data_IF_057087040028
#
_entry.id   IF_057087040028
#
_cell.length_a   1.000
_cell.length_b   1.000
_cell.length_c   1.000
_cell.angle_alpha   90.00
_cell.angle_beta   90.00
_cell.angle_gamma   90.00
#
_symmetry.space_group_name_H-M   'P 1'
#
loop_
_entity.id
_entity.type
_entity.pdbx_description
1 polymer ?
#
# COMPACT_ATOMS: atom_id res chain seq x y z
N UNK A 1 -1.11 -13.55 -12.41
CA UNK A 1 0.83 -14.49 -12.09
C UNK A 1 1.34 -13.72 -11.05
N UNK A 2 1.81 -14.44 -9.45
CA UNK A 2 2.23 -13.49 -8.60
C UNK A 2 3.61 -13.64 -9.18
N UNK A 3 4.11 -12.60 -9.05
CA UNK A 3 5.42 -12.09 -9.48
C UNK A 3 6.71 -11.73 -8.45
N UNK A 4 6.23 -11.65 -7.05
CA UNK A 4 6.66 -11.68 -5.79
C UNK A 4 5.83 -12.68 -4.33
N UNK A 5 6.30 -12.38 -3.62
CA UNK A 5 5.81 -13.14 -2.54
C UNK A 5 6.94 -12.42 -1.21
N UNK A 6 5.75 -12.01 -0.46
CA UNK A 6 6.56 -11.80 1.42
C UNK A 6 5.82 -12.76 2.08
N UNK A 7 7.07 -14.11 2.14
CA UNK A 7 7.01 -14.95 3.35
C UNK A 7 7.47 -14.87 5.06
N UNK A 8 6.68 -14.12 5.55
CA UNK A 8 6.72 -13.64 7.39
C UNK A 8 7.60 -14.70 7.93
N UNK A 9 6.94 -15.68 7.79
CA UNK A 9 7.84 -17.21 8.52
C UNK A 9 9.55 -17.79 8.33
N UNK A 10 9.83 -16.99 6.82
CA UNK A 10 11.06 -17.41 5.95
C UNK A 10 11.80 -15.84 6.50
N UNK A 11 11.03 -14.62 7.08
CA UNK A 11 11.72 -13.28 6.62
C UNK A 11 12.28 -12.75 5.50
N UNK A 12 11.42 -13.52 4.31
CA UNK A 12 12.24 -13.39 2.83
C UNK A 12 10.89 -12.84 2.45
N UNK A 13 11.83 -11.79 1.47
CA UNK A 13 11.06 -10.98 -0.15
C UNK A 13 11.51 -12.16 -1.13
N UNK A 14 10.69 -12.32 -1.77
CA UNK A 14 11.05 -13.39 -2.77
C UNK A 14 10.40 -12.54 -4.15
N UNK A 15 11.20 -12.16 -5.22
CA UNK A 15 10.36 -11.64 -6.61
C UNK A 15 11.20 -11.81 -7.92
N UNK A 16 10.81 -11.54 -8.65
CA UNK A 16 11.44 -11.75 -10.05
C UNK A 16 12.28 -10.64 -10.12
N UNK A 17 13.36 -10.27 -10.81
CA UNK A 17 14.46 -9.70 -10.67
C UNK A 17 14.00 -8.90 -11.93
N UNK A 18 13.79 -9.29 -12.75
CA UNK A 18 13.10 -9.05 -14.49
C UNK A 18 11.80 -7.88 -14.13
N UNK A 19 11.22 -8.47 -13.46
CA UNK A 19 9.68 -7.51 -13.12
C UNK A 19 10.20 -6.19 -12.27
N UNK A 20 10.74 -6.79 -11.03
CA UNK A 20 11.23 -5.28 -10.29
C UNK A 20 11.87 -4.30 -10.78
N UNK A 21 12.78 -4.80 -11.76
CA UNK A 21 13.42 -3.63 -12.92
C UNK A 21 12.75 -3.06 -13.50
N UNK A 22 11.48 -3.79 -14.26
CA UNK A 22 10.48 -3.29 -14.99
C UNK A 22 9.39 -2.38 -14.50
N UNK A 23 9.08 -2.87 -13.41
CA UNK A 23 8.23 -1.93 -12.60
C UNK A 23 9.23 -0.82 -11.94
N UNK A 24 10.25 -0.29 -11.46
CA UNK A 24 11.19 0.13 -11.38
C UNK A 24 11.28 0.89 -12.60
N UNK A 25 11.34 1.31 -13.62
CA UNK A 25 11.64 1.78 -14.56
C UNK A 25 10.36 2.47 -15.39
N UNK A 26 9.06 1.48 -14.73
CA UNK A 26 7.34 2.74 -15.25
C UNK A 26 7.30 3.70 -14.23
N UNK A 27 7.31 4.30 -13.57
CA UNK A 27 6.93 4.74 -12.28
C UNK A 27 5.61 6.08 -12.22
N UNK A 28 4.94 5.29 -13.17
CA UNK A 28 3.29 6.40 -13.23
C UNK A 28 2.65 4.97 -13.54
N UNK A 29 2.63 3.97 -13.49
CA UNK A 29 1.55 2.71 -13.98
C UNK A 29 0.86 2.41 -12.53
N UNK A 30 1.33 2.33 -11.24
CA UNK A 30 1.05 1.87 -10.37
C UNK A 30 1.32 0.11 -10.25
N UNK A 31 2.37 -0.15 -10.67
CA UNK A 31 2.61 -1.56 -10.92
C UNK A 31 4.02 -1.71 -10.67
N UNK A 32 4.72 -1.25 -9.22
CA UNK A 32 5.37 -0.92 -8.61
C UNK A 32 5.64 -2.71 -7.56
N UNK A 33 6.21 -4.05 -8.36
CA UNK A 33 6.78 -4.60 -7.60
C UNK A 33 7.30 -4.70 -6.18
N UNK A 34 8.41 -3.65 -6.25
CA UNK A 34 9.44 -3.04 -4.95
C UNK A 34 8.79 -2.63 -4.13
N UNK A 35 7.74 -1.68 -4.64
CA UNK A 35 7.17 -0.75 -3.44
C UNK A 35 5.93 -1.70 -2.87
N UNK A 36 5.17 -2.71 -3.70
CA UNK A 36 4.41 -4.06 -2.88
C UNK A 36 4.41 -4.68 -2.64
N UNK A 37 5.97 -4.84 -2.59
CA UNK A 37 6.33 -6.42 -1.52
C UNK A 37 6.96 -5.74 -0.03
N UNK A 38 7.88 -4.29 -0.35
CA UNK A 38 8.07 -3.74 0.80
C UNK A 38 7.05 -2.95 1.49
N UNK A 39 5.70 -3.02 1.05
CA UNK A 39 4.67 -2.44 1.51
C UNK A 39 3.73 -3.62 2.41
N UNK A 40 4.04 -4.77 2.34
CA UNK A 40 3.79 -5.75 2.72
C UNK A 40 4.97 -6.15 4.11
N UNK A 41 5.91 -5.86 3.78
CA UNK A 41 7.16 -5.77 4.95
C UNK A 41 6.72 -4.56 6.55
N UNK A 42 6.94 -3.36 5.53
CA UNK A 42 6.36 -2.14 6.68
C UNK A 42 5.01 -2.69 7.00
N UNK A 43 3.81 -3.04 6.85
CA UNK A 43 2.74 -3.95 7.43
C UNK A 43 2.80 -4.56 8.68
N UNK A 44 3.79 -6.16 8.06
CA UNK A 44 3.80 -6.91 9.07
C UNK A 44 4.43 -6.25 10.11
N UNK A 45 5.90 -5.66 9.86
CA UNK A 45 6.32 -5.41 11.21
C UNK A 45 5.64 -4.10 11.70
N UNK A 46 5.31 -2.77 11.46
CA UNK A 46 4.69 -2.24 12.07
C UNK A 46 3.17 -2.81 13.00
N UNK A 47 2.65 -3.83 12.73
CA UNK A 47 1.59 -4.53 13.61
C UNK A 47 2.24 -5.48 14.58
N UNK A 48 3.57 -6.00 14.16
CA UNK A 48 3.84 -6.86 15.56
C UNK A 48 5.35 -6.30 16.11
N UNK A 49 5.83 -4.82 16.38
CA UNK A 49 6.91 -4.32 16.88
C UNK A 49 5.88 -3.08 17.96
N UNK A 50 6.13 -3.21 18.95
CA UNK A 50 6.03 -2.34 20.14
C UNK A 50 6.63 -0.84 20.36
N UNK A 51 7.77 -0.46 19.02
CA UNK A 51 8.43 0.70 19.34
C UNK A 51 7.73 2.10 18.60
N UNK A 52 8.41 3.14 18.73
CA UNK A 52 7.40 4.17 18.88
C UNK A 52 7.00 4.36 17.14
N UNK A 53 7.62 3.71 16.25
CA UNK A 53 7.51 3.77 15.27
C UNK A 53 6.45 2.61 14.54
N UNK A 54 6.29 1.63 15.07
CA UNK A 54 5.13 0.55 15.02
C UNK A 54 4.10 0.75 15.45
N UNK A 55 3.90 1.79 16.74
CA UNK A 55 2.82 2.49 17.35
C UNK A 55 2.21 3.56 16.45
N UNK A 56 3.26 4.40 15.58
CA UNK A 56 2.78 5.25 14.84
C UNK A 56 1.85 4.97 14.04
N UNK A 57 2.50 3.60 13.05
CA UNK A 57 2.26 2.88 12.22
C UNK A 57 1.19 2.28 12.14
N UNK A 58 0.35 1.70 13.40
CA UNK A 58 -0.80 1.30 13.64
C UNK A 58 -1.67 1.86 13.94
N UNK A 59 -1.55 3.40 14.51
CA UNK A 59 -2.50 4.17 14.54
C UNK A 59 -2.94 4.73 13.25
N UNK A 60 -1.65 4.70 12.65
CA UNK A 60 -2.59 5.20 10.95
C UNK A 60 -3.05 4.21 10.15
N UNK A 61 -2.54 3.37 10.73
CA UNK A 61 -3.18 2.25 9.76
C UNK A 61 -4.62 1.74 10.85
N UNK A 62 -5.02 2.34 11.36
CA UNK A 62 -6.32 1.90 11.62
C UNK A 62 -7.43 2.98 11.30
N UNK A 63 -6.83 4.32 10.98
CA UNK A 63 -7.54 5.40 10.67
C UNK A 63 -7.82 5.24 9.12
N UNK A 64 -6.66 4.44 8.29
CA UNK A 64 -6.96 4.44 6.79
C UNK A 64 -7.53 3.65 6.71
N UNK A 65 -7.92 2.13 7.41
CA UNK A 65 -8.84 1.38 7.32
C UNK A 65 -10.32 1.96 8.22
N UNK A 66 -10.37 2.56 8.75
CA UNK A 66 -11.77 3.43 9.69
C UNK A 66 -12.11 4.05 8.34
N UNK A 67 -11.33 4.97 7.33
CA UNK A 67 -11.53 5.70 6.36
C UNK A 67 -12.20 5.00 5.36
N UNK A 68 -11.57 3.95 4.62
CA UNK A 68 -11.69 2.84 3.76
C UNK A 68 -12.53 2.08 3.95
N UNK A 69 -12.96 2.05 5.22
CA UNK A 69 -14.17 0.30 5.28
C UNK A 69 -15.63 1.00 5.74
N UNK A 70 -15.53 2.74 5.93
CA UNK A 70 -16.91 3.35 6.08
C UNK A 70 -17.59 2.63 4.04
N UNK A 71 -19.04 2.84 4.67
CA UNK A 71 -19.65 2.27 3.09
C UNK A 71 -19.39 3.24 2.09
N UNK A 72 -19.71 4.33 2.54
CA UNK A 72 -19.84 5.28 1.25
C UNK A 72 -18.08 5.23 0.13
N UNK A 73 -17.42 5.64 1.63
CA UNK A 73 -15.83 5.90 1.28
C UNK A 73 -15.36 4.60 0.49
N UNK A 74 -15.82 3.26 1.18
CA UNK A 74 -15.52 2.00 -0.05
C UNK A 74 -16.23 1.99 -1.14
N UNK A 75 -17.65 2.16 -1.55
CA UNK A 75 -18.34 2.20 -2.25
C UNK A 75 -17.52 3.48 -3.27
N UNK A 76 -16.95 4.26 -3.27
CA UNK A 76 -16.13 5.54 -4.21
C UNK A 76 -15.10 4.99 -4.38
N UNK A 77 -14.61 3.98 -3.25
CA UNK A 77 -12.76 3.53 -4.29
C UNK A 77 -13.20 2.72 -4.95
N UNK A 78 -14.19 2.01 -5.00
CA UNK A 78 -14.01 0.61 -5.88
C UNK A 78 -14.90 0.95 -7.19
N UNK A 79 -15.91 2.03 -7.17
CA UNK A 79 -16.06 2.73 -8.60
C UNK A 79 -15.27 3.43 -9.00
N UNK A 80 -14.60 4.27 -8.31
CA UNK A 80 -13.18 4.87 -8.91
C UNK A 80 -12.26 4.17 -10.10
N UNK A 81 -12.43 3.39 -9.95
CA UNK A 81 -11.09 2.20 -10.52
C UNK A 81 -9.95 2.46 -10.98
N UNK A 82 -9.77 3.85 -9.82
CA UNK A 82 -8.54 3.85 -9.49
C UNK A 82 -7.44 3.02 -8.68
N UNK A 83 -7.86 2.70 -7.48
CA UNK A 83 -7.11 0.94 -7.20
C UNK A 83 -7.28 -0.13 -8.18
N UNK A 84 -6.42 -0.63 -8.49
CA UNK A 84 -6.40 -1.70 -8.59
C UNK A 84 -8.15 -2.80 -8.12
N UNK A 85 -8.27 -3.38 -9.34
CA UNK A 85 -9.71 -4.78 -8.05
C UNK A 85 -8.46 -5.59 -7.28
N UNK A 86 -7.68 -5.81 -7.42
CA UNK A 86 -6.57 -6.67 -6.63
C UNK A 86 -6.54 -5.96 -4.86
N UNK A 87 -6.38 -4.86 -4.91
CA UNK A 87 -6.30 -4.32 -3.81
C UNK A 87 -7.33 -4.33 -3.04
N UNK A 88 -8.54 -4.69 -2.77
CA UNK A 88 -9.50 -5.26 -2.80
C UNK A 88 -9.50 -6.93 -2.22
N UNK A 89 -8.38 -7.59 -2.43
CA UNK A 89 -8.56 -9.09 -1.67
C UNK A 89 -8.76 -8.90 -0.48
N UNK A 90 -8.14 -8.29 0.33
CA UNK A 90 -7.96 -7.94 1.83
C UNK A 90 -7.10 -6.65 1.77
N UNK A 91 -6.72 -6.18 3.59
CA UNK A 91 -6.26 -5.22 4.12
C UNK A 91 -4.59 -4.98 3.73
N UNK A 92 -4.07 -6.49 3.82
CA UNK A 92 -2.64 -6.53 3.61
C UNK A 92 -2.09 -6.15 1.81
N UNK A 93 -3.52 -6.56 0.90
CA UNK A 93 -2.87 -5.97 -0.59
C UNK A 93 -3.12 -4.73 -0.77
N UNK A 94 -4.22 -4.33 0.27
CA UNK A 94 -5.06 -3.16 -0.36
C UNK A 94 -3.77 -1.81 0.41
N UNK A 95 -2.94 -2.22 1.66
CA UNK A 95 -1.86 -1.03 1.92
C UNK A 95 -0.46 -1.17 0.58
N UNK A 96 -0.29 -2.55 0.77
CA UNK A 96 0.99 -2.34 -0.70
C UNK A 96 -0.09 -1.96 -1.98
N UNK A 97 -0.77 -1.89 -2.41
CA UNK A 97 -1.49 -1.11 -3.73
C UNK A 97 -1.67 0.38 -2.96
N UNK A 98 -2.04 0.74 -2.42
CA UNK A 98 -1.64 1.86 -1.67
C UNK A 98 -0.44 2.97 -1.84
N UNK A 99 0.07 1.97 -1.26
CA UNK A 99 1.93 2.46 -1.32
C UNK A 99 2.17 2.92 -2.59
N UNK A 100 2.06 1.94 -3.73
CA UNK A 100 2.53 2.29 -5.05
C UNK A 100 1.63 3.31 -5.62
N UNK A 101 0.21 3.64 -5.35
CA UNK A 101 -0.17 4.69 -6.33
C UNK A 101 0.77 5.78 -5.08
N UNK A 102 0.85 6.33 -3.80
CA UNK A 102 1.22 6.91 -3.27
C UNK A 102 2.22 7.74 -3.53
N UNK A 103 3.27 6.59 -4.24
CA UNK A 103 5.10 6.78 -4.25
C UNK A 103 4.99 7.10 -6.13
N UNK A 104 4.46 6.19 -6.67
CA UNK A 104 4.08 6.22 -8.56
C UNK A 104 3.14 7.39 -8.87
N UNK A 105 2.08 7.95 -8.17
CA UNK A 105 0.79 8.61 -8.78
C UNK A 105 0.25 9.67 -7.40
N UNK A 106 1.34 10.25 -6.66
CA UNK A 106 0.62 10.75 -5.63
C UNK A 106 -0.20 12.28 -6.27
N UNK A 107 0.24 13.00 -6.90
CA UNK A 107 -0.82 14.16 -7.65
C UNK A 107 -2.34 13.18 -7.71
N UNK A 108 -2.05 12.30 -8.76
CA UNK A 108 -3.54 11.76 -8.87
C UNK A 108 -4.21 11.31 -7.84
N UNK A 109 -3.64 10.55 -6.98
CA UNK A 109 -4.03 10.13 -5.67
C UNK A 109 -4.50 11.26 -4.78
N UNK A 110 -3.77 12.13 -4.54
CA UNK A 110 -4.01 13.53 -3.73
C UNK A 110 -5.63 14.32 -4.68
N UNK A 111 -5.62 13.77 -5.59
CA UNK A 111 -6.78 14.51 -6.59
C UNK A 111 -8.06 14.11 -6.42
N UNK A 112 -8.03 12.48 -6.58
CA UNK A 112 -8.97 11.70 -6.34
C UNK A 112 -9.68 11.09 -4.81
N UNK A 113 -8.48 11.41 -4.10
CA UNK A 113 -8.95 10.97 -2.64
C UNK A 113 -8.18 11.65 -1.56
N UNK A 114 -8.46 12.86 -1.76
CA UNK A 114 -7.78 13.44 -0.71
C UNK A 114 -7.15 13.31 0.87
N UNK A 115 -8.65 12.59 1.30
CA UNK A 115 -8.65 12.64 2.64
C UNK A 115 -7.84 11.83 3.15
N UNK A 116 -8.05 9.95 2.65
CA UNK A 116 -6.78 8.35 2.32
C UNK A 116 -5.26 9.43 2.13
N UNK A 117 -5.19 10.54 0.66
CA UNK A 117 -3.81 10.77 0.41
C UNK A 117 -3.35 11.37 1.70
N UNK A 118 -3.73 12.34 2.74
CA UNK A 118 -3.53 13.40 4.03
C UNK A 118 -2.81 11.96 5.15
N UNK A 119 -3.98 11.07 5.14
CA UNK A 119 -3.78 9.88 6.19
C UNK A 119 -1.90 9.51 5.93
N UNK A 120 -2.14 8.95 4.57
CA UNK A 120 -1.28 7.84 4.23
C UNK A 120 0.67 8.92 4.19
N UNK A 121 -0.18 10.11 3.63
CA UNK A 121 1.16 10.90 4.14
C UNK A 121 1.43 11.54 5.47
N UNK A 122 0.68 11.89 6.25
CA UNK A 122 0.49 12.36 8.03
C UNK A 122 1.53 11.56 8.48
N UNK A 123 2.21 10.05 7.94
CA UNK A 123 2.59 9.82 8.70
C UNK A 123 3.51 8.21 8.07
N UNK A 124 3.63 8.63 6.71
CA UNK A 124 4.60 7.83 6.02
C UNK A 124 5.93 8.29 6.45
N UNK A 125 6.93 7.96 7.42
CA UNK A 125 7.64 7.92 7.14
C UNK A 125 8.84 7.62 6.40
N UNK A 126 8.82 8.29 5.36
CA UNK A 126 10.34 8.45 4.64
C UNK A 126 10.35 9.51 4.73
#
# INVERSE_FOLDING_TARGET
MHKGEFNPRMKAIVFSWKHFVEGYSINNDNLNLGLHEFGHVMHYQGLKNTDTSATIFTVTYEEIMEEVKFPANYKRLTESNYFRIYAYTNEFEFIAVILEHFFETPHQFKQEFPQLFEKVKMHSLL
#
